data_IF_611013541879
#
_entry.id   IF_611013541879
#
_cell.length_a   1.000
_cell.length_b   1.000
_cell.length_c   1.000
_cell.angle_alpha   90.00
_cell.angle_beta   90.00
_cell.angle_gamma   90.00
#
_symmetry.space_group_name_H-M   'P 1'
#
loop_
_entity.id
_entity.type
_entity.pdbx_description
1 polymer ?
#
# COMPACT_ATOMS: atom_id res chain seq x y z
N UNK A 1 8.31 7.16 20.02
CA UNK A 1 7.89 7.11 18.88
C UNK A 1 8.89 7.09 17.73
N UNK A 2 9.02 6.49 16.73
CA UNK A 2 10.21 6.93 15.66
C UNK A 2 9.76 7.47 14.90
N UNK A 3 9.94 8.83 14.27
CA UNK A 3 9.25 9.66 13.31
C UNK A 3 9.60 8.79 11.82
N UNK A 4 8.52 8.89 11.21
CA UNK A 4 8.66 7.97 9.49
C UNK A 4 8.33 9.06 8.82
N UNK A 5 9.67 8.58 7.79
CA UNK A 5 9.55 9.76 6.32
C UNK A 5 9.35 9.23 5.58
N UNK A 6 9.38 9.89 4.75
CA UNK A 6 9.34 9.55 3.04
C UNK A 6 10.31 10.83 2.41
N UNK A 7 10.73 10.46 1.60
CA UNK A 7 11.87 11.55 0.41
C UNK A 7 11.21 11.27 -0.59
N UNK A 8 10.96 12.61 -1.07
CA UNK A 8 10.29 13.40 -2.32
C UNK A 8 10.96 14.10 -2.66
N UNK A 9 11.49 13.64 -4.20
CA UNK A 9 12.41 14.89 -4.88
C UNK A 9 13.29 14.40 -4.20
N UNK A 10 14.45 15.86 -3.48
CA UNK A 10 15.09 16.47 -2.79
C UNK A 10 14.93 16.30 -1.14
N UNK A 11 13.42 16.47 -1.17
CA UNK A 11 13.40 16.94 0.62
C UNK A 11 13.09 15.59 1.07
N UNK A 12 12.65 15.83 2.38
CA UNK A 12 12.49 14.23 3.44
C UNK A 12 11.86 14.93 4.32
N UNK A 13 9.88 14.48 4.21
CA UNK A 13 9.18 14.86 4.82
C UNK A 13 8.54 14.04 6.12
N UNK A 14 7.89 14.30 6.87
CA UNK A 14 8.04 13.30 8.31
C UNK A 14 6.36 12.66 7.51
N UNK A 15 5.53 11.65 7.75
CA UNK A 15 4.24 11.04 7.96
C UNK A 15 3.81 11.12 8.97
N UNK A 16 2.66 11.92 9.09
CA UNK A 16 1.86 12.36 10.11
C UNK A 16 0.91 11.18 10.42
N UNK A 17 1.01 10.29 11.38
CA UNK A 17 0.22 9.65 11.89
C UNK A 17 -0.84 9.62 12.60
N UNK A 18 -1.35 10.88 13.00
CA UNK A 18 -2.38 11.59 13.73
C UNK A 18 -4.01 10.97 13.19
N UNK A 19 -4.70 11.00 14.13
CA UNK A 19 -6.20 10.79 13.17
C UNK A 19 -6.89 11.15 12.83
N UNK A 20 -6.39 12.48 12.25
CA UNK A 20 -6.94 13.57 11.43
C UNK A 20 -6.23 12.87 9.75
N UNK A 21 -5.18 11.63 9.74
CA UNK A 21 -4.85 11.19 8.47
C UNK A 21 -5.05 10.18 8.05
N UNK A 22 -5.73 9.26 9.37
CA UNK A 22 -6.63 7.72 9.00
C UNK A 22 -7.77 8.14 8.52
N UNK A 23 -8.19 9.52 9.24
CA UNK A 23 -9.94 9.67 9.21
C UNK A 23 -9.95 10.04 8.15
N UNK A 24 -9.24 10.98 6.61
CA UNK A 24 -9.11 10.82 5.13
C UNK A 24 -9.12 10.01 4.59
N UNK A 25 -8.27 8.71 5.03
CA UNK A 25 -8.45 7.35 4.79
C UNK A 25 -9.44 6.51 4.64
N UNK A 26 -10.61 6.91 5.62
CA UNK A 26 -11.41 6.43 6.18
C UNK A 26 -11.43 5.36 6.81
N UNK A 27 -10.42 5.57 7.75
CA UNK A 27 -9.71 4.46 8.96
C UNK A 27 -10.69 5.36 10.05
N UNK A 28 -11.15 4.86 11.70
CA UNK A 28 -11.43 5.34 12.17
C UNK A 28 -11.21 4.32 13.90
N UNK A 29 -10.66 4.84 14.81
CA UNK A 29 -10.25 4.24 15.49
C UNK A 29 -11.36 3.73 16.45
N UNK A 30 -10.99 2.23 16.94
CA UNK A 30 -11.86 1.47 17.44
C UNK A 30 -13.11 0.67 16.46
N UNK A 31 -13.00 1.10 15.25
CA UNK A 31 -13.87 0.59 14.24
C UNK A 31 -13.57 -1.12 13.65
N UNK A 32 -12.96 -1.70 14.41
CA UNK A 32 -12.06 -2.75 13.60
C UNK A 32 -12.88 -3.44 12.51
N UNK A 33 -14.19 -4.16 12.70
CA UNK A 33 -14.39 -4.84 11.81
C UNK A 33 -15.10 -3.67 10.25
N UNK A 34 -15.71 -2.38 10.47
CA UNK A 34 -16.00 -1.49 9.00
C UNK A 34 -14.27 -0.98 8.93
N UNK A 35 -13.37 -1.18 9.50
CA UNK A 35 -11.76 -0.84 9.12
C UNK A 35 -11.12 -2.11 8.27
N UNK A 36 -11.86 -3.35 8.35
CA UNK A 36 -11.02 -4.54 7.87
C UNK A 36 -11.21 -4.00 6.16
N UNK A 37 -12.31 -3.85 5.25
CA UNK A 37 -12.41 -3.53 3.98
C UNK A 37 -11.57 -2.35 3.48
N UNK A 38 -11.69 -1.05 4.37
CA UNK A 38 -11.01 0.39 3.79
C UNK A 38 -9.41 -0.38 3.77
N UNK A 39 -9.09 -0.81 5.18
CA UNK A 39 -7.29 -1.00 5.17
C UNK A 39 -7.00 -2.33 4.47
N UNK A 40 -7.85 -3.53 4.08
CA UNK A 40 -8.06 -4.07 3.23
C UNK A 40 -7.55 -3.51 1.54
N UNK A 41 -8.56 -3.08 1.06
CA UNK A 41 -8.33 -2.39 -0.18
C UNK A 41 -7.27 -1.99 -0.20
N UNK A 42 -6.55 -1.09 0.85
CA UNK A 42 -5.46 -0.28 0.75
C UNK A 42 -4.15 -1.26 0.87
N UNK A 43 -4.18 -1.98 1.67
CA UNK A 43 -3.12 -3.16 1.55
C UNK A 43 -3.00 -3.93 0.79
N UNK A 44 -3.70 -4.18 -0.39
CA UNK A 44 -3.54 -5.12 -1.58
C UNK A 44 -3.40 -4.16 -2.27
N UNK A 45 -3.72 -3.08 -2.78
CA UNK A 45 -2.96 -1.76 -3.58
C UNK A 45 -1.64 -1.76 -3.85
N UNK A 46 -1.22 -1.35 -2.08
CA UNK A 46 0.27 -1.36 -1.96
C UNK A 46 0.90 -2.79 -1.68
N UNK A 47 0.26 -3.73 -1.88
CA UNK A 47 0.95 -5.04 -2.45
C UNK A 47 1.24 -5.13 -3.77
N UNK A 48 0.06 -4.26 -4.32
CA UNK A 48 0.37 -4.85 -6.03
C UNK A 48 0.82 -3.65 -6.27
N UNK A 49 1.48 -2.48 -5.85
CA UNK A 49 2.20 -1.74 -6.47
C UNK A 49 1.28 0.01 -7.04
N UNK A 50 -0.05 -0.16 -6.58
CA UNK A 50 -0.82 1.09 -7.09
C UNK A 50 -0.48 1.77 -6.86
N UNK A 51 -0.04 2.82 -8.13
CA UNK A 51 0.67 4.27 -7.86
C UNK A 51 -0.45 5.41 -7.07
N UNK A 52 -1.93 5.48 -7.26
CA UNK A 52 -3.21 6.01 -6.60
C UNK A 52 -3.04 5.55 -5.43
N UNK A 53 -2.92 4.62 -4.92
CA UNK A 53 -2.70 4.35 -3.32
C UNK A 53 -2.10 5.00 -2.78
N UNK A 54 -0.50 4.85 -3.17
CA UNK A 54 0.18 5.60 -2.69
C UNK A 54 0.16 7.25 -2.45
N UNK A 55 -0.39 7.68 -3.70
CA UNK A 55 -1.28 9.33 -3.92
C UNK A 55 -1.83 9.80 -2.92
N UNK A 56 -2.68 9.07 -2.41
CA UNK A 56 -4.12 9.19 -1.78
C UNK A 56 -3.05 9.42 -0.39
N UNK A 57 -2.28 7.76 0.15
CA UNK A 57 -1.99 8.22 1.60
C UNK A 57 -0.92 9.29 1.77
N UNK A 58 0.15 9.57 0.78
CA UNK A 58 1.02 10.83 0.69
C UNK A 58 0.04 12.03 0.86
N UNK A 59 -0.72 12.69 0.80
CA UNK A 59 -1.26 13.95 0.25
C UNK A 59 -1.86 13.41 1.90
N UNK A 60 -2.98 12.46 2.29
CA UNK A 60 -3.11 12.45 3.60
C UNK A 60 -2.14 12.41 4.96
N UNK A 61 -1.04 11.31 4.65
CA UNK A 61 0.34 12.11 5.53
C UNK A 61 1.02 12.77 5.95
N UNK A 62 1.04 13.50 4.59
CA UNK A 62 1.65 15.01 4.05
C UNK A 62 0.81 16.49 4.59
N UNK A 63 -0.48 16.44 4.70
CA UNK A 63 -1.23 17.29 4.56
C UNK A 63 -0.56 18.63 5.70
N UNK A 64 -0.09 18.38 6.29
CA UNK A 64 0.57 19.46 7.47
C UNK A 64 2.03 19.84 7.37
N UNK A 65 2.94 19.11 6.10
CA UNK A 65 3.91 19.35 5.08
C UNK A 65 3.72 20.54 4.31
N UNK A 66 4.55 21.42 4.24
CA UNK A 66 4.59 22.26 2.84
C UNK A 66 5.72 21.81 1.31
N UNK A 67 4.27 20.94 0.86
CA UNK A 67 4.47 20.08 -0.33
C UNK A 67 2.50 20.31 -0.68
N UNK A 68 2.85 20.24 -2.06
CA UNK A 68 1.86 20.49 -3.34
C UNK A 68 1.22 19.22 -3.55
N UNK A 69 -0.13 18.55 -3.75
CA UNK A 69 -0.73 17.58 -3.89
C UNK A 69 -0.13 17.20 -5.44
N UNK A 70 0.37 18.42 -6.12
CA UNK A 70 0.66 18.36 -7.43
C UNK A 70 2.28 17.84 -7.52
N UNK A 71 2.95 18.50 -6.95
CA UNK A 71 4.57 17.76 -6.10
C UNK A 71 4.14 16.35 -5.75
N UNK A 72 3.41 15.49 -5.07
CA UNK A 72 3.07 14.12 -4.47
C UNK A 72 2.83 13.73 -5.71
N UNK A 73 1.60 13.84 -6.75
CA UNK A 73 1.33 13.16 -8.04
C UNK A 73 2.80 13.22 -8.96
N UNK A 74 3.38 13.97 -9.28
CA UNK A 74 4.30 14.59 -9.80
C UNK A 74 5.80 13.61 -9.90
N UNK A 75 5.90 13.28 -8.06
CA UNK A 75 6.50 12.52 -7.85
C UNK A 75 6.85 11.34 -7.74
N UNK A 76 5.21 10.89 -7.71
CA UNK A 76 4.77 9.18 -8.04
C UNK A 76 4.19 8.97 -9.16
N UNK A 77 4.33 9.60 -10.70
CA UNK A 77 3.66 9.70 -11.65
C UNK A 77 4.95 9.65 -12.63
N UNK A 78 5.73 11.28 -12.15
CA UNK A 78 6.24 11.58 -13.56
C UNK A 78 8.22 11.28 -13.66
N UNK A 79 8.43 11.43 -12.21
CA UNK A 79 9.69 10.83 -11.48
C UNK A 79 10.03 9.62 -11.69
N UNK A 80 10.90 9.31 -11.34
CA UNK A 80 11.40 7.09 -11.23
C UNK A 80 11.42 7.09 -9.54
N UNK A 81 10.07 7.53 -9.51
CA UNK A 81 9.49 6.81 -7.70
C UNK A 81 9.89 5.81 -7.55
N UNK A 82 10.70 4.82 -6.83
CA UNK A 82 10.46 3.77 -6.00
C UNK A 82 9.58 3.03 -5.85
N UNK A 83 8.22 2.70 -6.57
CA UNK A 83 7.42 2.17 -6.46
C UNK A 83 6.89 1.61 -5.38
N UNK A 84 7.71 0.27 -5.56
CA UNK A 84 7.89 -0.53 -4.28
C UNK A 84 8.12 -0.15 -2.96
N UNK A 85 9.46 0.78 -2.85
CA UNK A 85 10.23 0.83 -1.79
C UNK A 85 9.35 2.06 -1.41
N UNK A 86 8.11 2.56 -1.78
CA UNK A 86 7.19 3.61 -1.42
C UNK A 86 5.76 2.48 -0.64
N UNK A 87 5.75 1.85 -1.52
CA UNK A 87 4.13 0.55 -0.65
C UNK A 87 5.23 0.06 0.79
N UNK A 88 6.41 -0.61 0.38
CA UNK A 88 7.24 -1.00 1.69
C UNK A 88 6.90 -0.15 3.09
N UNK A 89 7.74 1.04 2.41
CA UNK A 89 7.20 2.11 3.64
C UNK A 89 6.03 2.68 4.01
N UNK A 90 4.83 2.71 3.10
CA UNK A 90 3.63 2.91 3.31
C UNK A 90 2.94 1.74 4.34
N UNK A 91 3.05 0.38 3.71
CA UNK A 91 2.77 -0.79 4.46
C UNK A 91 3.32 -0.51 6.40
N UNK A 92 4.71 -0.51 6.34
CA UNK A 92 5.65 -0.05 7.70
C UNK A 92 4.73 1.07 8.24
N UNK A 93 4.15 2.47 7.45
CA UNK A 93 3.27 3.45 8.24
C UNK A 93 1.98 2.89 9.08
N UNK A 94 1.08 1.72 8.25
CA UNK A 94 0.02 1.05 8.89
C UNK A 94 0.42 0.69 10.02
N UNK A 95 1.40 -0.55 9.82
CA UNK A 95 2.31 -1.49 10.79
C UNK A 95 2.32 -0.99 11.98
N UNK A 96 3.04 0.59 11.79
CA UNK A 96 3.62 1.21 13.16
C UNK A 96 2.48 2.38 13.10
N UNK A 97 1.29 2.19 13.35
CA UNK A 97 0.09 3.08 14.17
C UNK A 97 -0.36 2.46 14.80
N UNK A 98 -1.52 3.49 14.94
CA UNK A 98 -2.95 2.67 16.25
C UNK A 98 -3.66 2.05 15.20
N UNK A 99 -3.78 1.34 14.02
CA UNK A 99 -4.17 0.65 13.10
C UNK A 99 -3.70 -1.03 13.13
N UNK A 100 -2.59 -0.74 13.79
CA UNK A 100 -1.34 -2.37 13.87
C UNK A 100 -2.33 -3.24 13.90
N UNK A 101 -3.06 -3.60 15.04
CA UNK A 101 -4.22 -4.66 14.98
C UNK A 101 -4.78 -5.04 14.18
N UNK A 102 -5.40 -4.20 13.17
CA UNK A 102 -6.20 -4.49 11.72
C UNK A 102 -5.55 -4.50 11.13
N UNK A 103 -4.64 -3.89 10.83
CA UNK A 103 -3.07 -3.45 9.63
C UNK A 103 -2.61 -5.76 9.69
N UNK A 104 -2.75 -5.92 10.44
CA UNK A 104 -1.83 -7.61 10.95
C UNK A 104 -3.03 -8.49 10.29
N UNK A 105 -4.13 -8.33 10.65
CA UNK A 105 -5.26 -9.07 10.27
C UNK A 105 -5.56 -8.71 8.91
N UNK A 106 -5.32 -8.04 8.03
CA UNK A 106 -5.50 -7.65 6.74
C UNK A 106 -4.54 -8.29 6.08
N UNK A 107 -3.19 -7.58 6.63
CA UNK A 107 -2.16 -8.52 5.61
C UNK A 107 -1.50 -9.90 6.00
N UNK A 108 -2.25 -10.72 6.97
CA UNK A 108 -2.03 -12.04 6.76
C UNK A 108 -3.26 -12.19 6.03
N UNK A 109 -4.28 -11.75 5.94
CA UNK A 109 -5.62 -12.44 4.60
C UNK A 109 -5.03 -11.79 3.59
N UNK A 110 -4.76 -10.61 2.86
CA UNK A 110 -3.92 -10.31 2.05
C UNK A 110 -2.42 -11.31 1.58
N UNK A 111 -1.49 -11.80 2.78
CA UNK A 111 -0.46 -12.46 1.93
C UNK A 111 -1.14 -14.34 1.32
N UNK A 112 -1.92 -14.34 2.63
CA UNK A 112 -2.84 -15.80 1.64
C UNK A 112 -3.35 -16.10 0.71
N UNK A 113 -4.41 -14.61 0.18
CA UNK A 113 -4.81 -14.60 -0.88
C UNK A 113 -3.85 -14.66 -2.14
N UNK A 114 -2.96 -14.08 -2.14
CA UNK A 114 -1.42 -13.46 -2.96
C UNK A 114 -0.94 -14.97 -3.05
N UNK A 115 -0.61 -15.98 -2.52
CA UNK A 115 -0.25 -17.29 -2.61
C UNK A 115 -0.86 -18.16 -3.18
N UNK A 116 -2.02 -18.29 -2.26
CA UNK A 116 -3.41 -18.68 -2.99
C UNK A 116 -3.23 -18.59 -4.91
N UNK A 117 -3.35 -17.52 -5.63
CA UNK A 117 -3.02 -16.92 -6.63
C UNK A 117 -2.12 -17.03 -7.22
N UNK A 118 -1.10 -17.37 -6.81
CA UNK A 118 0.27 -17.63 -7.33
C UNK A 118 -0.06 -19.47 -7.43
N UNK A 119 -0.30 -20.08 -7.06
CA UNK A 119 -0.54 -21.43 -7.20
C UNK A 119 -1.46 -21.61 -8.10
N UNK A 120 -2.03 -20.92 -8.23
CA UNK A 120 -3.74 -20.66 -9.30
C UNK A 120 -2.85 -20.59 -10.77
N UNK A 121 -2.00 -19.58 -10.56
CA UNK A 121 -1.19 -18.99 -12.18
C UNK A 121 -0.60 -20.20 -12.20
N UNK A 122 0.45 -20.95 -11.34
CA UNK A 122 1.46 -22.47 -11.62
C UNK A 122 0.63 -23.17 -12.65
N UNK A 123 -0.12 -23.53 -11.86
CA UNK A 123 -1.16 -24.85 -12.39
C UNK A 123 -1.30 -24.36 -13.65
N UNK A 124 -2.28 -23.10 -14.13
CA UNK A 124 -2.87 -22.77 -15.71
C UNK A 124 -1.43 -22.52 -16.38
N UNK A 125 -0.40 -22.22 -15.77
CA UNK A 125 1.11 -22.28 -16.82
C UNK A 125 1.32 -23.28 -17.17
N UNK A 126 0.84 -24.75 -16.51
CA UNK A 126 1.81 -25.42 -16.48
C UNK A 126 0.87 -26.53 -17.56
N UNK A 127 -0.21 -26.18 -17.24
CA UNK A 127 -1.86 -26.59 -18.50
C UNK A 127 -1.54 -26.36 -19.73
N UNK A 128 -1.05 -24.63 -19.69
CA UNK A 128 -0.58 -24.18 -21.47
C UNK A 128 0.78 -24.76 -21.57
N UNK A 129 1.71 -25.36 -20.84
CA UNK A 129 2.81 -25.98 -21.82
C UNK A 129 2.63 -27.16 -22.23
N UNK A 130 1.83 -28.11 -21.31
CA UNK A 130 1.62 -29.38 -21.93
C UNK A 130 1.15 -29.17 -23.47
N UNK A 131 -0.50 -28.74 -23.06
CA UNK A 131 -1.20 -28.21 -24.46
C UNK A 131 -0.18 -28.03 -26.32
N UNK A 132 0.81 -27.13 -25.32
CA UNK A 132 1.68 -26.78 -26.82
C UNK A 132 2.84 -27.75 -26.89
N UNK A 133 2.97 -29.13 -26.42
CA UNK A 133 3.97 -29.90 -26.84
C UNK A 133 3.39 -31.50 -27.34
N UNK A 134 2.17 -31.12 -26.99
CA UNK A 134 1.25 -32.32 -28.05
C UNK A 134 0.96 -32.01 -29.43
N UNK A 135 1.02 -30.82 -29.66
CA UNK A 135 0.69 -30.19 -31.28
C UNK A 135 2.46 -30.30 -32.12
N UNK A 136 3.37 -30.66 -31.74
CA UNK A 136 4.78 -30.68 -32.12
C UNK A 136 5.19 -32.20 -32.66
#
# INVERSE_FOLDING_TARGET
MTKQTVKIGKNVYTLNKGIGTFKALGLMPNQIEENIEGLGNIVLSLQTGEPFTIVEILKAALSTEDITDEDIENYVFEADADIEKLSEDLLSFFKNSAFKKTFNIVNEQADKMMKSMDDVMENVMSEIQNLNTDES
#
